data_IF_148747990221
#
_entry.id   IF_148747990221
#
_cell.length_a   1.000
_cell.length_b   1.000
_cell.length_c   1.000
_cell.angle_alpha   90.00
_cell.angle_beta   90.00
_cell.angle_gamma   90.00
#
_symmetry.space_group_name_H-M   'P 1'
#
loop_
_entity.id
_entity.type
_entity.pdbx_description
1 polymer ?
#
# COMPACT_ATOMS: atom_id res chain seq x y z
N UNK A 1 -33.63 -27.73 13.06
CA UNK A 1 -33.05 -26.41 13.42
C UNK A 1 -31.59 -26.06 14.44
N UNK A 2 -30.38 -26.11 13.72
CA UNK A 2 -29.15 -26.56 14.50
C UNK A 2 -28.64 -27.44 13.62
N UNK A 3 -27.29 -27.30 12.74
CA UNK A 3 -26.39 -26.18 12.95
C UNK A 3 -25.59 -26.74 11.80
N UNK A 4 -25.05 -25.60 11.50
CA UNK A 4 -23.77 -25.66 10.21
C UNK A 4 -22.77 -25.11 10.85
N UNK A 5 -21.36 -26.14 10.74
CA UNK A 5 -20.27 -25.52 11.42
C UNK A 5 -19.57 -26.12 10.45
N UNK A 6 -18.27 -24.87 10.31
CA UNK A 6 -18.07 -23.96 9.34
C UNK A 6 -16.86 -24.38 8.33
N UNK A 7 -16.92 -24.41 7.22
CA UNK A 7 -16.13 -24.54 6.30
C UNK A 7 -15.13 -23.07 6.42
N UNK A 8 -13.74 -23.63 7.55
CA UNK A 8 -12.69 -23.00 7.93
C UNK A 8 -11.95 -22.65 6.46
N UNK A 9 -12.38 -21.76 5.59
CA UNK A 9 -11.83 -21.65 4.52
C UNK A 9 -10.31 -20.97 4.83
N UNK A 10 -9.33 -21.97 4.52
CA UNK A 10 -8.08 -21.24 4.63
C UNK A 10 -7.69 -20.15 4.15
N UNK A 11 -7.34 -19.33 5.25
CA UNK A 11 -6.66 -18.09 4.78
C UNK A 11 -4.75 -18.55 4.75
N UNK A 12 -5.00 -18.45 2.46
CA UNK A 12 -3.90 -19.02 2.31
C UNK A 12 -2.89 -17.49 2.90
N UNK A 13 -2.26 -17.51 3.43
CA UNK A 13 -1.30 -16.21 4.17
C UNK A 13 0.19 -16.28 2.58
N UNK A 14 -0.54 -15.73 1.89
CA UNK A 14 0.98 -15.73 0.78
C UNK A 14 2.12 -15.05 1.27
N UNK A 15 3.14 -15.67 1.80
CA UNK A 15 3.85 -15.47 2.64
C UNK A 15 4.88 -14.68 1.25
N UNK A 16 4.57 -13.08 1.19
CA UNK A 16 5.12 -12.43 -0.04
C UNK A 16 6.43 -12.31 0.94
N UNK A 17 7.45 -12.63 0.43
CA UNK A 17 8.74 -11.97 0.48
C UNK A 17 8.68 -10.55 0.89
N UNK A 18 8.66 -9.81 1.81
CA UNK A 18 8.86 -8.16 1.99
C UNK A 18 9.91 -8.10 1.18
N UNK A 19 9.60 -7.39 -0.13
CA UNK A 19 10.80 -7.17 -1.38
C UNK A 19 10.45 -5.61 -0.86
N UNK A 20 11.96 -4.67 -0.03
CA UNK A 20 11.75 -3.30 0.20
C UNK A 20 12.18 -2.66 -1.05
N UNK A 21 11.53 -1.81 -1.10
CA UNK A 21 11.16 -1.00 -2.65
C UNK A 21 12.44 -0.20 -2.97
N UNK A 22 12.80 -0.45 -4.35
CA UNK A 22 14.46 0.14 -4.72
C UNK A 22 14.24 1.82 -4.48
N UNK A 23 15.00 2.80 -4.52
CA UNK A 23 15.03 3.68 -4.20
C UNK A 23 15.58 4.47 -5.94
N UNK A 24 14.85 5.27 -6.86
CA UNK A 24 15.15 5.51 -8.35
C UNK A 24 15.08 6.80 -8.43
N UNK A 25 16.32 7.51 -9.29
CA UNK A 25 16.13 8.66 -10.07
C UNK A 25 14.79 9.18 -10.29
N UNK A 26 14.70 10.40 -10.50
CA UNK A 26 13.16 11.07 -11.13
C UNK A 26 12.82 11.00 -12.23
N UNK A 27 14.26 10.81 -13.29
CA UNK A 27 13.93 9.89 -14.36
C UNK A 27 13.64 9.26 -14.73
N UNK A 28 13.69 7.80 -14.51
CA UNK A 28 13.58 6.79 -13.70
C UNK A 28 12.71 6.61 -13.65
N UNK A 29 11.66 6.99 -12.65
CA UNK A 29 10.38 7.15 -11.90
C UNK A 29 9.18 7.55 -13.22
N UNK A 30 9.90 8.76 -13.78
CA UNK A 30 9.16 8.94 -15.23
C UNK A 30 8.78 8.13 -16.57
N UNK A 31 9.86 7.33 -16.69
CA UNK A 31 10.20 6.39 -17.60
C UNK A 31 9.07 5.44 -17.32
N UNK A 32 9.42 5.00 -15.96
CA UNK A 32 8.51 3.96 -15.32
C UNK A 32 6.80 4.13 -15.62
N UNK A 33 6.44 5.30 -15.04
CA UNK A 33 5.57 5.66 -15.52
C UNK A 33 4.79 5.70 -17.28
N UNK A 34 5.98 6.28 -17.94
CA UNK A 34 5.27 5.54 -19.29
C UNK A 34 5.45 4.16 -19.87
N UNK A 35 6.14 3.49 -19.36
CA UNK A 35 6.08 2.52 -19.50
C UNK A 35 4.37 1.37 -18.87
N UNK A 36 3.98 2.30 -18.15
CA UNK A 36 2.18 1.68 -17.68
C UNK A 36 2.62 1.80 -16.41
N UNK A 37 3.70 1.68 -15.17
CA UNK A 37 3.51 2.04 -13.98
C UNK A 37 2.72 2.96 -13.23
N UNK A 38 2.34 2.47 -11.97
CA UNK A 38 1.55 3.77 -11.23
C UNK A 38 2.52 4.43 -10.20
N UNK A 39 2.38 5.36 -9.67
CA UNK A 39 2.46 5.95 -8.53
C UNK A 39 1.76 5.78 -7.45
N UNK A 40 2.27 5.15 -6.19
CA UNK A 40 1.30 5.27 -5.03
C UNK A 40 1.66 6.31 -4.07
N UNK A 41 1.63 7.29 -3.80
CA UNK A 41 1.38 8.51 -2.76
C UNK A 41 0.56 7.94 -1.36
N UNK A 42 2.19 7.66 -0.49
CA UNK A 42 1.92 6.98 0.88
C UNK A 42 1.60 8.59 2.11
N UNK A 43 1.38 9.89 1.82
CA UNK A 43 1.07 11.19 2.01
C UNK A 43 -0.01 11.50 2.55
N UNK A 44 -0.14 11.64 3.63
CA UNK A 44 -1.66 11.93 4.22
C UNK A 44 -2.90 12.63 2.77
N UNK A 45 -3.95 12.43 2.90
CA UNK A 45 -5.02 12.74 1.68
C UNK A 45 -5.05 14.31 1.52
N UNK A 46 -4.91 15.13 2.93
CA UNK A 46 -4.74 16.72 2.72
C UNK A 46 -3.52 16.94 1.88
N UNK A 47 -2.26 16.61 2.43
CA UNK A 47 -0.77 17.01 1.30
C UNK A 47 -1.07 15.96 -0.28
N UNK A 48 -1.63 14.93 -0.38
CA UNK A 48 -2.29 14.90 -1.67
C UNK A 48 -3.42 15.99 -2.45
N UNK A 49 -4.30 16.04 -1.72
CA UNK A 49 -4.95 17.03 -2.22
C UNK A 49 -4.28 18.42 -2.64
N UNK A 50 -3.83 18.30 -2.07
CA UNK A 50 -2.67 19.85 -2.41
C UNK A 50 -1.89 20.04 -3.47
N UNK A 51 -1.97 19.04 -4.40
CA UNK A 51 -1.09 18.17 -5.44
C UNK A 51 -0.33 17.11 -5.33
N UNK A 52 -0.13 16.53 -6.13
CA UNK A 52 0.14 15.00 -7.11
C UNK A 52 -0.03 14.91 -7.85
N UNK A 53 1.16 13.82 -8.35
CA UNK A 53 1.54 13.63 -10.00
C UNK A 53 0.33 13.21 -10.60
N UNK A 54 0.32 13.17 -12.02
CA UNK A 54 -0.86 13.00 -12.38
C UNK A 54 -1.22 10.91 -12.28
N UNK A 55 -1.87 10.75 -12.10
CA UNK A 55 -2.66 9.26 -12.13
C UNK A 55 -2.04 8.50 -11.01
N UNK A 56 -1.60 9.36 -9.73
CA UNK A 56 -0.95 8.95 -8.78
C UNK A 56 -2.24 7.77 -8.12
N UNK A 57 -2.17 7.12 -7.10
CA UNK A 57 -3.07 6.76 -6.04
C UNK A 57 -2.29 6.41 -4.78
N UNK A 58 -3.76 7.64 -3.54
CA UNK A 58 -3.16 7.98 -2.07
C UNK A 58 -3.19 6.76 -1.32
N UNK A 59 -2.51 6.27 -0.69
CA UNK A 59 -2.70 4.80 0.36
C UNK A 59 -1.91 5.58 1.75
N UNK A 60 -2.62 6.11 2.20
CA UNK A 60 -2.25 6.93 3.28
C UNK A 60 -1.41 5.67 4.26
N UNK A 61 -0.07 6.16 4.75
CA UNK A 61 0.29 5.06 5.41
C UNK A 61 -0.02 5.22 7.38
N UNK A 62 -0.92 4.71 7.67
CA UNK A 62 -1.11 4.88 9.36
C UNK A 62 -0.34 4.30 10.21
N UNK A 63 0.75 5.20 10.68
CA UNK A 63 2.11 4.62 11.55
C UNK A 63 0.77 4.33 13.11
N UNK A 64 0.51 2.74 13.50
CA UNK A 64 0.09 2.86 14.83
C UNK A 64 1.00 3.17 15.67
N UNK A 65 1.51 3.86 16.46
CA UNK A 65 1.67 3.56 17.70
C UNK A 65 1.17 2.69 18.71
N UNK A 66 1.45 1.42 19.00
CA UNK A 66 1.46 0.39 19.92
C UNK A 66 1.11 1.74 20.91
N UNK A 67 -0.12 1.64 21.86
CA UNK A 67 -0.13 2.14 23.34
C UNK A 67 1.11 1.29 23.85
N UNK A 68 1.47 3.03 24.64
CA UNK A 68 3.16 2.17 25.37
C UNK A 68 2.55 2.17 26.39
N UNK A 69 2.19 -0.02 26.80
CA UNK A 69 1.97 -0.11 28.29
C UNK A 69 3.67 -0.09 29.10
N UNK A 70 3.13 0.83 29.83
CA UNK A 70 3.77 1.05 30.97
C UNK A 70 2.79 2.34 31.69
#
# INVERSE_FOLDING_TARGET
>A
MVGKSPKATTLRRNLETTRVPISVPVRVAHELLQAGHRYLDVRTPEEFSAGHAPGAVNIPYMYRVGSGES
#
